data_IF_516938244278
#
_entry.id   IF_516938244278
#
_cell.length_a   1.000
_cell.length_b   1.000
_cell.length_c   1.000
_cell.angle_alpha   90.00
_cell.angle_beta   90.00
_cell.angle_gamma   90.00
#
_symmetry.space_group_name_H-M   'P 1'
#
loop_
_entity.id
_entity.type
_entity.pdbx_description
1 polymer ?
#
# COMPACT_ATOMS: atom_id res chain seq x y z
N UNK A 1 -4.04 12.76 -18.42
CA UNK A 1 -3.34 12.15 -18.25
C UNK A 1 -2.70 12.10 -16.71
N UNK A 2 -3.95 11.57 -15.64
CA UNK A 2 -3.78 11.59 -14.21
C UNK A 2 -3.40 10.37 -13.59
N UNK A 3 -2.48 9.78 -13.48
CA UNK A 3 -2.23 8.88 -12.97
C UNK A 3 -1.93 9.09 -10.97
N UNK A 4 -1.67 10.01 -10.65
CA UNK A 4 -1.50 10.44 -9.74
C UNK A 4 -2.78 10.21 -8.97
N UNK A 5 -4.05 10.24 -9.05
CA UNK A 5 -4.97 10.18 -8.29
C UNK A 5 -5.23 8.34 -7.65
N UNK A 6 -4.55 7.45 -8.84
CA UNK A 6 -4.41 6.32 -8.63
C UNK A 6 -3.18 5.69 -7.65
N UNK A 7 -1.99 6.70 -7.78
CA UNK A 7 -0.70 6.64 -6.64
C UNK A 7 -1.51 7.24 -5.27
N UNK A 8 -2.17 7.74 -5.02
CA UNK A 8 -2.98 8.88 -4.11
C UNK A 8 -3.83 7.34 -3.08
N UNK A 9 -4.57 7.00 -4.14
CA UNK A 9 -4.97 5.69 -3.96
C UNK A 9 -4.23 4.56 -2.43
N UNK A 10 -3.10 4.46 -3.45
CA UNK A 10 -2.37 3.09 -2.87
C UNK A 10 -1.83 3.81 -1.99
N UNK A 11 -1.14 5.21 -1.76
CA UNK A 11 -0.34 5.58 -0.44
C UNK A 11 -1.50 5.87 0.30
N UNK A 12 -3.29 6.65 0.38
CA UNK A 12 -3.97 6.22 1.58
C UNK A 12 -4.22 5.06 1.69
N UNK A 13 -4.33 3.92 0.98
CA UNK A 13 -4.13 2.54 1.56
C UNK A 13 -3.32 2.06 2.63
N UNK A 14 -1.69 2.44 2.20
CA UNK A 14 -0.43 2.80 3.37
C UNK A 14 -0.86 3.35 4.24
N UNK A 15 -1.35 4.79 4.37
CA UNK A 15 -1.62 5.36 5.16
C UNK A 15 -2.90 4.59 6.64
N UNK A 16 -3.39 3.92 5.53
CA UNK A 16 -4.30 3.49 6.84
C UNK A 16 -4.02 2.54 7.39
N UNK A 17 -3.79 1.22 6.66
CA UNK A 17 -2.43 -0.34 7.18
C UNK A 17 -1.79 -0.18 8.05
N UNK A 18 -1.21 0.95 7.61
CA UNK A 18 0.09 0.54 8.04
C UNK A 18 1.09 -0.21 7.69
N UNK A 19 2.30 -0.50 7.99
CA UNK A 19 3.49 -1.38 7.01
C UNK A 19 4.62 -1.71 8.18
N UNK A 20 5.20 -2.72 7.85
CA UNK A 20 6.40 -2.86 8.43
C UNK A 20 7.42 -3.77 7.28
N UNK A 21 8.64 -3.25 6.93
CA UNK A 21 9.46 -3.41 6.30
C UNK A 21 11.02 -4.44 6.66
N UNK A 22 10.87 -5.57 6.65
CA UNK A 22 12.05 -6.36 6.84
C UNK A 22 13.05 -6.16 6.17
N UNK A 23 14.03 -5.96 7.44
CA UNK A 23 15.66 -5.03 6.84
C UNK A 23 16.23 -6.52 6.19
N UNK A 24 16.24 -7.47 6.71
CA UNK A 24 16.62 -9.17 6.58
C UNK A 24 16.26 -9.77 5.27
N UNK A 25 15.08 -9.31 4.76
CA UNK A 25 14.24 -10.23 3.43
C UNK A 25 15.45 -9.46 2.22
N UNK A 26 15.72 -10.67 1.50
CA UNK A 26 15.97 -10.26 0.20
C UNK A 26 15.35 -9.37 -0.74
N UNK A 27 13.91 -9.65 -0.55
CA UNK A 27 12.73 -9.00 -1.53
C UNK A 27 12.74 -7.55 -0.92
N UNK A 28 13.41 -6.54 0.31
CA UNK A 28 13.20 -5.57 0.05
C UNK A 28 14.36 -4.83 -0.10
N UNK A 29 15.47 -5.38 -0.80
CA UNK A 29 16.67 -4.61 -0.94
C UNK A 29 16.58 -3.48 -1.56
N UNK A 30 16.15 -3.63 -2.72
CA UNK A 30 16.13 -2.45 -3.60
C UNK A 30 14.97 -1.25 -2.55
N UNK A 31 14.02 -1.13 -2.20
CA UNK A 31 13.47 -0.53 -1.23
C UNK A 31 14.49 -0.09 -0.16
N UNK A 32 14.93 -0.70 -0.11
CA UNK A 32 16.09 -0.13 1.36
C UNK A 32 17.05 0.57 0.85
N UNK A 33 17.13 0.71 -0.34
CA UNK A 33 18.18 1.43 -0.82
C UNK A 33 17.55 3.17 -0.61
N UNK A 34 16.31 3.02 -0.95
CA UNK A 34 15.88 4.45 -0.93
C UNK A 34 15.00 4.68 0.58
N UNK A 35 14.25 4.38 1.05
CA UNK A 35 13.54 4.04 2.21
C UNK A 35 14.51 4.09 3.16
N UNK A 36 14.12 5.71 3.87
CA UNK A 36 14.65 6.13 5.31
C UNK A 36 14.29 5.24 6.29
N UNK A 37 15.64 4.56 7.57
CA UNK A 37 15.09 3.60 8.66
C UNK A 37 13.82 3.83 9.65
N UNK A 38 13.48 5.25 9.90
CA UNK A 38 12.53 5.70 10.69
C UNK A 38 11.06 5.30 9.89
N UNK A 39 11.21 5.00 8.50
CA UNK A 39 10.04 4.40 7.83
C UNK A 39 10.24 2.92 7.74
N UNK A 40 10.66 1.91 8.69
CA UNK A 40 10.53 0.97 8.09
C UNK A 40 9.40 0.22 8.79
N UNK A 41 8.80 0.39 9.92
CA UNK A 41 7.56 0.19 10.66
C UNK A 41 6.86 1.44 10.96
N UNK A 42 5.49 1.53 10.40
CA UNK A 42 4.66 2.85 10.43
C UNK A 42 3.20 2.14 11.29
N UNK A 43 2.99 2.54 12.20
CA UNK A 43 1.79 1.91 12.38
C UNK A 43 0.25 2.52 11.64
N UNK A 44 -1.27 1.62 11.44
CA UNK A 44 -2.07 2.41 11.20
C UNK A 44 -2.89 3.29 10.83
N UNK A 45 -4.08 4.12 10.68
CA UNK A 45 -3.75 5.47 10.72
C UNK A 45 -2.53 6.66 10.71
N UNK A 46 -1.80 6.73 10.13
CA UNK A 46 -0.92 7.27 10.38
C UNK A 46 -0.87 8.11 8.72
N UNK A 47 -0.08 9.73 9.50
CA UNK A 47 -0.43 10.68 8.38
C UNK A 47 0.69 10.55 7.39
N UNK A 48 1.00 10.88 6.32
CA UNK A 48 1.44 11.18 4.96
C UNK A 48 1.93 11.81 4.83
N UNK A 49 3.42 12.51 3.89
CA UNK A 49 3.58 13.38 2.99
C UNK A 49 4.51 13.30 2.12
N UNK A 50 4.23 13.37 1.32
CA UNK A 50 4.74 13.60 -0.43
C UNK A 50 4.89 15.09 -0.84
N UNK A 51 5.96 15.61 -0.96
CA UNK A 51 6.54 16.68 -1.70
C UNK A 51 6.01 16.64 -3.05
N UNK A 52 5.65 17.43 -3.54
CA UNK A 52 5.39 18.12 -4.67
C UNK A 52 6.45 17.31 -5.97
N UNK A 53 8.10 17.32 -5.97
CA UNK A 53 8.51 16.97 -7.10
C UNK A 53 10.16 16.11 -6.08
N UNK A 54 9.47 15.76 -4.99
CA UNK A 54 10.18 14.55 -4.07
C UNK A 54 9.45 13.94 -3.28
N UNK A 55 8.13 13.38 -4.05
CA UNK A 55 7.27 12.64 -3.15
C UNK A 55 7.86 10.78 -3.84
N UNK A 56 7.12 10.01 -2.97
CA UNK A 56 7.38 8.44 -3.02
C UNK A 56 7.59 8.26 -4.58
N UNK A 57 7.94 7.75 -4.94
CA UNK A 57 8.51 6.60 -6.23
C UNK A 57 7.64 5.98 -6.42
N UNK A 58 7.12 5.20 -7.48
CA UNK A 58 6.26 4.07 -7.70
C UNK A 58 6.77 2.91 -7.31
N UNK A 59 8.33 2.60 -7.17
CA UNK A 59 8.85 1.48 -7.12
C UNK A 59 8.81 1.64 -5.30
N UNK A 60 8.76 2.38 -4.47
CA UNK A 60 8.95 2.88 -3.30
C UNK A 60 6.98 2.12 -2.76
N UNK A 61 6.25 2.86 -3.37
CA UNK A 61 4.71 2.62 -3.23
C UNK A 61 4.31 1.19 -3.00
N UNK A 62 4.95 0.37 -4.60
CA UNK A 62 4.64 -1.01 -4.92
C UNK A 62 5.45 -1.59 -3.73
N UNK A 63 6.50 -1.57 -2.54
CA UNK A 63 7.52 -2.35 -2.23
C UNK A 63 6.71 -1.90 -0.84
N UNK A 64 5.89 -1.16 -0.58
CA UNK A 64 5.36 -0.77 0.94
C UNK A 64 3.83 -1.60 0.79
N UNK A 65 3.61 -1.81 -0.49
CA UNK A 65 2.16 -2.79 -0.61
C UNK A 65 2.42 -3.66 -0.46
N UNK A 66 3.62 -4.49 -0.63
CA UNK A 66 4.11 -6.20 -0.51
C UNK A 66 4.05 -6.12 0.81
N UNK A 67 4.58 -5.17 2.16
CA UNK A 67 5.02 -4.96 3.44
C UNK A 67 3.72 -4.16 3.80
N UNK A 68 2.37 -4.25 3.78
CA UNK A 68 0.95 -3.95 4.39
C UNK A 68 1.08 -4.80 5.86
N UNK A 69 0.55 -4.01 7.27
CA UNK A 69 0.36 -4.69 7.90
C UNK A 69 -1.25 -5.63 7.80
N UNK A 70 -1.60 -6.96 7.80
CA UNK A 70 -2.52 -7.41 8.53
C UNK A 70 -3.85 -6.89 9.32
N UNK A 71 -4.72 -7.00 8.98
CA UNK A 71 -6.13 -6.09 9.95
C UNK A 71 -5.80 -6.73 11.70
N UNK A 72 -6.91 -6.76 11.81
CA UNK A 72 -7.31 -7.23 13.28
C UNK A 72 -7.60 -9.02 13.55
N UNK A 73 -7.82 -9.33 12.16
CA UNK A 73 -8.19 -10.36 11.79
C UNK A 73 -6.82 -11.66 11.40
N UNK A 74 -5.66 -11.03 11.21
CA UNK A 74 -4.68 -11.80 10.87
C UNK A 74 -4.55 -11.42 8.66
N UNK A 75 -5.52 -10.87 8.55
CA UNK A 75 -6.22 -10.96 7.20
C UNK A 75 -5.02 -9.56 5.78
N UNK A 76 -4.07 -10.13 5.23
CA UNK A 76 -3.41 -9.01 4.13
C UNK A 76 -5.11 -8.66 3.41
N UNK A 77 -5.50 -7.33 3.32
CA UNK A 77 -6.48 -6.83 2.66
C UNK A 77 -6.23 -6.69 0.93
N UNK A 78 -5.24 -5.97 0.90
CA UNK A 78 -4.26 -5.33 -0.33
C UNK A 78 -3.18 -6.35 -0.81
N UNK A 79 -2.82 -6.66 -1.96
CA UNK A 79 -1.61 -7.45 -2.84
C UNK A 79 -0.68 -6.42 -3.09
N UNK A 80 0.47 -6.92 -3.73
CA UNK A 80 1.62 -5.98 -3.88
C UNK A 80 1.68 -4.76 -4.66
N UNK A 81 -0.16 -5.73 -5.91
CA UNK A 81 -0.42 -4.81 -6.89
C UNK A 81 -1.58 -3.30 -6.40
N UNK A 82 -1.54 -2.96 -4.95
CA UNK A 82 -2.69 -2.18 -4.82
C UNK A 82 -4.15 -2.82 -5.04
N UNK A 83 -4.66 -3.75 -5.24
CA UNK A 83 -6.08 -4.78 -5.44
C UNK A 83 -6.41 -5.60 -4.09
N UNK A 84 -7.44 -5.40 -4.29
CA UNK A 84 -8.04 -6.26 -3.29
C UNK A 84 -9.38 -7.47 -4.33
N UNK A 85 -9.41 -8.18 -3.52
CA UNK A 85 -10.70 -9.27 -3.65
C UNK A 85 -12.04 -8.76 -3.27
N UNK A 86 -13.10 -7.93 -4.31
CA UNK A 86 -14.07 -7.45 -3.78
C UNK A 86 -15.35 -8.33 -3.71
N UNK A 87 -16.42 -8.53 -3.35
CA UNK A 87 -17.92 -9.08 -3.38
C UNK A 87 -18.93 -7.72 -3.67
N UNK A 88 -19.87 -8.72 -5.15
CA UNK A 88 -21.18 -7.79 -5.18
C UNK A 88 -21.76 -7.62 -4.38
N UNK A 89 -22.24 -6.85 -3.50
CA UNK A 89 -23.23 -6.46 -2.35
C UNK A 89 -24.62 -6.82 -2.91
N UNK A 90 -24.58 -6.56 -4.55
CA UNK A 90 -25.81 -7.47 -4.71
C UNK A 90 -26.31 -8.48 -4.83
N UNK A 91 -25.49 -9.15 -5.31
CA UNK A 91 -25.51 -11.06 -5.52
C UNK A 91 -24.81 -11.74 -4.53
N UNK A 92 -23.67 -11.02 -3.78
CA UNK A 92 -23.18 -11.79 -3.19
C UNK A 92 -21.87 -12.60 -3.90
N UNK A 93 -21.80 -12.37 -4.53
CA UNK A 93 -20.48 -13.35 -5.52
C UNK A 93 -19.25 -12.82 -5.38
N UNK A 94 -18.35 -13.06 -5.85
CA UNK A 94 -16.77 -12.46 -5.72
C UNK A 94 -16.89 -12.04 -7.25
N UNK A 95 -16.25 -10.84 -7.22
CA UNK A 95 -15.55 -10.24 -9.01
C UNK A 95 -14.71 -11.02 -9.42
N UNK A 96 -15.01 -11.05 -10.71
CA UNK A 96 -13.68 -12.19 -11.56
C UNK A 96 -12.12 -11.72 -11.64
N UNK A 97 -11.71 -10.50 -11.17
CA UNK A 97 -10.89 -10.01 -11.33
C UNK A 97 -10.65 -9.02 -9.84
N UNK A 98 -9.15 -8.92 -9.16
CA UNK A 98 -8.53 -8.17 -7.88
C UNK A 98 -9.07 -6.51 -8.36
N UNK A 99 -9.29 -5.74 -7.85
CA UNK A 99 -9.64 -4.26 -8.01
C UNK A 99 -9.20 -3.35 -7.28
N UNK A 100 -8.26 -2.50 -7.78
CA UNK A 100 -7.77 -1.56 -7.08
C UNK A 100 -8.79 -0.43 -5.71
N UNK A 101 -8.08 -0.50 -4.37
CA UNK A 101 -9.12 -0.35 -3.52
C UNK A 101 -7.67 0.76 -2.35
N UNK A 102 -8.34 1.48 -1.90
CA UNK A 102 -7.49 2.37 -0.89
C UNK A 102 -8.45 3.80 -0.57
N UNK A 103 -7.87 4.62 0.05
CA UNK A 103 -8.16 5.67 0.29
C UNK A 103 -7.61 7.13 -0.27
N UNK A 104 -8.86 7.63 -0.93
CA UNK A 104 -8.66 9.04 -1.86
C UNK A 104 -9.27 10.59 -0.89
N UNK A 105 -8.78 11.65 -1.07
CA UNK A 105 -9.20 12.84 -0.19
C UNK A 105 -9.97 13.38 -1.13
#
# INVERSE_FOLDING_TARGET
MNIGQVLEVHLGWLAKAGWTVNPDDPANAELLETLPEHLYDVPAESLTATPVFDGATNEEIAGLLANTKPNRDGDVMVNGDGKARLFDGRSGEPFKYPVSVGYMY
#
